data_IF_526068755966
#
_entry.id   IF_526068755966
#
_cell.length_a   1.000
_cell.length_b   1.000
_cell.length_c   1.000
_cell.angle_alpha   90.00
_cell.angle_beta   90.00
_cell.angle_gamma   90.00
#
_symmetry.space_group_name_H-M   'P 1'
#
loop_
_entity.id
_entity.type
_entity.pdbx_description
1 polymer ?
#
# COMPACT_ATOMS: atom_id res chain seq x y z
N UNK A 1 13.59 -23.46 3.01
CA UNK A 1 13.48 -23.33 4.36
C UNK A 1 12.29 -23.14 4.71
N UNK A 2 11.59 -23.47 6.36
CA UNK A 2 9.69 -22.66 6.55
C UNK A 2 9.76 -21.80 6.29
N UNK A 3 8.45 -21.26 6.23
CA UNK A 3 8.40 -19.73 6.26
C UNK A 3 8.09 -19.24 7.65
N UNK A 4 9.12 -17.64 7.84
CA UNK A 4 9.35 -16.98 8.59
C UNK A 4 8.94 -15.81 8.71
N UNK A 5 8.40 -14.86 10.03
CA UNK A 5 8.50 -13.61 9.73
C UNK A 5 10.14 -13.03 10.35
N UNK A 6 10.81 -12.05 9.20
CA UNK A 6 12.07 -11.50 9.45
C UNK A 6 12.13 -10.24 10.31
N UNK A 7 13.15 -9.86 11.15
CA UNK A 7 13.37 -8.81 12.03
C UNK A 7 15.03 -8.56 11.25
N UNK A 8 14.92 -7.37 11.05
CA UNK A 8 16.53 -6.89 10.79
C UNK A 8 17.39 -6.85 11.99
N UNK A 9 18.12 -7.79 12.38
CA UNK A 9 19.24 -7.66 13.16
C UNK A 9 20.23 -6.56 13.63
N UNK A 10 20.63 -5.26 12.40
CA UNK A 10 21.61 -4.67 12.81
C UNK A 10 20.55 -2.93 12.25
N UNK A 11 21.21 -2.19 13.19
CA UNK A 11 20.24 -0.75 13.04
C UNK A 11 20.46 -0.59 11.39
N UNK A 12 19.47 0.09 11.33
CA UNK A 12 18.80 1.23 9.76
C UNK A 12 20.55 1.76 9.50
N UNK A 13 20.82 1.99 8.38
CA UNK A 13 21.79 2.52 7.81
C UNK A 13 21.14 4.34 7.50
N UNK A 14 22.26 5.18 8.23
CA UNK A 14 21.65 6.11 8.38
C UNK A 14 22.20 7.55 7.59
N UNK A 15 21.67 8.02 6.64
CA UNK A 15 22.64 8.51 5.19
C UNK A 15 22.62 9.74 6.07
N UNK A 16 21.51 10.32 6.19
CA UNK A 16 21.20 11.71 7.39
C UNK A 16 21.45 11.70 8.48
N UNK A 17 21.43 13.13 8.88
CA UNK A 17 21.86 13.26 10.07
C UNK A 17 20.56 13.15 10.97
N UNK A 18 20.40 13.55 12.00
CA UNK A 18 19.36 14.17 12.92
C UNK A 18 18.94 15.31 12.81
N UNK A 19 19.73 16.32 12.31
CA UNK A 19 19.56 17.29 12.29
C UNK A 19 19.15 17.91 10.92
N UNK A 20 19.83 16.76 9.76
CA UNK A 20 19.04 17.30 8.54
C UNK A 20 17.72 16.63 8.02
N UNK A 21 17.23 15.58 8.92
CA UNK A 21 16.12 14.78 8.73
C UNK A 21 14.80 15.66 9.53
N UNK A 22 15.30 16.61 10.83
CA UNK A 22 14.24 17.82 11.30
C UNK A 22 14.60 19.35 10.26
N UNK A 23 15.77 19.38 9.61
CA UNK A 23 15.64 20.59 8.91
C UNK A 23 14.65 19.86 7.49
N UNK A 24 13.99 19.14 6.80
CA UNK A 24 13.47 18.43 5.61
C UNK A 24 12.02 18.23 6.43
N UNK A 25 11.74 18.12 7.99
CA UNK A 25 10.43 17.85 8.06
C UNK A 25 9.90 19.33 9.03
N UNK A 26 10.81 20.08 9.65
CA UNK A 26 10.15 21.34 10.14
C UNK A 26 10.37 22.19 7.98
N UNK A 27 10.61 22.25 7.19
CA UNK A 27 10.49 22.57 5.43
C UNK A 27 8.80 21.96 5.17
N UNK A 28 8.95 21.04 5.55
CA UNK A 28 7.30 20.15 5.12
C UNK A 28 6.52 20.95 6.16
N UNK A 29 7.06 20.96 6.97
CA UNK A 29 5.63 21.90 8.06
C UNK A 29 5.35 23.33 7.41
N UNK A 30 6.50 23.81 7.31
CA UNK A 30 6.28 25.22 6.68
C UNK A 30 5.33 25.21 5.31
N UNK A 31 5.14 24.43 4.40
CA UNK A 31 4.86 24.39 2.88
C UNK A 31 3.52 23.99 3.55
N UNK A 32 3.52 23.45 3.85
CA UNK A 32 1.86 22.98 4.61
C UNK A 32 1.02 24.04 5.88
N UNK A 33 2.13 24.70 6.04
CA UNK A 33 1.02 26.19 6.83
C UNK A 33 1.23 27.39 5.64
N UNK A 34 2.51 27.59 5.07
CA UNK A 34 2.29 28.55 4.24
C UNK A 34 2.21 28.71 2.64
N UNK A 35 2.01 27.32 2.19
CA UNK A 35 1.26 26.85 0.79
C UNK A 35 -0.21 26.25 0.68
N UNK A 36 0.29 25.22 1.30
CA UNK A 36 -0.82 24.56 1.77
C UNK A 36 -1.06 23.14 0.15
N UNK A 37 -1.76 22.84 0.34
CA UNK A 37 -2.36 21.44 -0.72
C UNK A 37 -3.74 21.76 -1.57
N UNK A 38 -3.28 21.78 -2.47
CA UNK A 38 -4.81 22.10 -3.77
C UNK A 38 -5.74 20.77 -3.43
N UNK A 39 -6.78 20.72 -2.95
CA UNK A 39 -7.68 19.18 -2.93
C UNK A 39 -8.59 18.97 -3.48
N UNK A 40 -8.70 18.62 -4.29
CA UNK A 40 -9.99 18.84 -5.47
C UNK A 40 -11.43 18.16 -4.93
N UNK A 41 -11.02 16.98 -3.61
CA UNK A 41 -12.29 16.51 -3.48
C UNK A 41 -12.84 17.65 -2.11
N UNK A 42 -14.02 18.16 -2.17
CA UNK A 42 -14.73 18.87 -1.54
C UNK A 42 -15.16 18.41 0.00
N UNK A 43 -15.49 17.07 -0.35
CA UNK A 43 -15.58 16.06 1.44
C UNK A 43 -14.60 15.85 1.80
N UNK A 44 -13.12 16.01 1.25
CA UNK A 44 -11.91 15.53 2.05
C UNK A 44 -11.45 17.43 2.66
N UNK A 45 -11.90 18.26 1.80
CA UNK A 45 -11.26 20.04 2.19
C UNK A 45 -12.84 20.23 3.43
N UNK A 46 -14.12 19.55 3.59
CA UNK A 46 -14.98 19.55 4.84
C UNK A 46 -14.61 18.88 5.77
N UNK A 47 -13.89 17.84 5.68
CA UNK A 47 -13.23 16.78 6.53
C UNK A 47 -12.00 18.13 7.58
N UNK A 48 -11.00 18.83 6.59
CA UNK A 48 -9.83 18.86 7.55
C UNK A 48 -10.51 20.56 7.99
N UNK A 49 -11.65 21.36 7.37
CA UNK A 49 -11.63 21.87 7.85
C UNK A 49 -12.09 21.99 9.02
N UNK A 50 -13.01 20.81 9.61
CA UNK A 50 -13.53 20.61 10.59
C UNK A 50 -12.94 19.80 11.75
N UNK A 51 -11.30 19.67 11.23
CA UNK A 51 -10.25 19.57 12.49
C UNK A 51 -9.73 20.99 12.10
N UNK A 52 -9.70 22.15 11.93
CA UNK A 52 -9.28 23.68 11.94
C UNK A 52 -8.29 23.81 10.77
N UNK A 53 -8.17 23.40 10.15
CA UNK A 53 -7.24 23.81 8.72
C UNK A 53 -8.34 24.68 7.89
N UNK A 54 -7.61 25.70 7.06
CA UNK A 54 -7.70 26.73 6.36
C UNK A 54 -7.88 26.96 4.90
N UNK A 55 -9.19 26.83 4.68
CA UNK A 55 -9.44 26.69 3.20
C UNK A 55 -9.93 27.72 2.47
N UNK A 56 -9.14 27.65 1.58
CA UNK A 56 -10.08 28.46 0.25
C UNK A 56 -10.33 27.65 -0.47
N UNK A 57 -11.94 28.18 -0.67
CA UNK A 57 -12.80 27.67 -1.57
C UNK A 57 -12.88 28.03 -2.89
N UNK A 58 -11.90 29.43 -3.18
CA UNK A 58 -11.64 29.58 -4.62
C UNK A 58 -10.96 28.99 -5.30
N UNK A 59 -9.62 28.55 -4.80
CA UNK A 59 -8.25 27.69 -4.99
C UNK A 59 -8.90 26.21 -5.06
N UNK A 60 -9.20 25.80 -3.95
CA UNK A 60 -9.05 24.37 -3.03
C UNK A 60 -8.08 24.11 -2.57
N UNK A 61 -7.64 25.36 -2.28
CA UNK A 61 -5.91 25.28 -1.53
C UNK A 61 -6.39 25.13 0.26
N UNK A 62 -5.66 24.38 0.84
CA UNK A 62 -5.82 23.77 2.45
C UNK A 62 -4.70 24.00 2.31
N UNK A 63 -4.36 24.89 3.67
CA UNK A 63 -3.61 25.07 4.84
C UNK A 63 -3.65 24.56 5.96
N UNK A 64 -2.63 23.18 6.26
CA UNK A 64 -2.38 22.74 7.43
C UNK A 64 -1.67 23.55 8.83
N UNK A 65 -1.71 23.93 9.59
CA UNK A 65 -1.05 24.41 11.33
C UNK A 65 -0.64 22.79 11.44
N UNK A 66 0.74 23.17 11.75
CA UNK A 66 1.46 21.98 12.22
C UNK A 66 0.94 21.24 13.23
N UNK A 67 0.38 22.08 14.61
CA UNK A 67 -0.65 21.23 15.59
C UNK A 67 -1.42 20.46 15.14
N UNK A 68 -2.17 20.67 13.62
CA UNK A 68 -2.64 19.31 12.82
C UNK A 68 -2.22 18.39 12.32
N UNK A 69 -1.01 18.82 12.12
CA UNK A 69 0.04 17.74 11.58
C UNK A 69 0.28 17.17 12.42
N UNK A 70 1.17 17.07 13.87
CA UNK A 70 1.71 16.68 15.07
C UNK A 70 0.52 15.97 15.39
N UNK A 71 -0.87 16.25 15.25
CA UNK A 71 -1.95 15.56 16.11
C UNK A 71 -2.22 14.10 15.39
N UNK A 72 -2.27 14.27 14.19
CA UNK A 72 -2.16 13.24 12.99
C UNK A 72 -1.57 12.19 13.05
N UNK A 73 -0.21 12.65 12.90
CA UNK A 73 1.13 11.93 13.07
C UNK A 73 0.77 11.12 14.68
N UNK A 74 0.24 11.80 15.73
CA UNK A 74 0.85 10.77 17.15
C UNK A 74 -0.53 9.93 17.10
N UNK A 75 -1.63 10.10 15.85
CA UNK A 75 -2.47 9.11 15.78
C UNK A 75 -1.93 7.83 15.25
N UNK A 76 -1.24 7.72 14.33
CA UNK A 76 -1.11 7.12 13.43
C UNK A 76 0.29 5.62 14.35
N UNK A 77 -0.10 4.56 14.42
CA UNK A 77 0.33 3.56 15.07
C UNK A 77 2.33 3.42 14.01
N UNK A 78 2.76 3.14 15.38
CA UNK A 78 4.18 2.62 14.60
C UNK A 78 4.20 1.59 14.08
N UNK A 79 3.42 0.62 14.91
CA UNK A 79 3.62 -0.92 14.34
C UNK A 79 1.73 -1.41 14.51
N UNK A 80 1.70 -1.90 13.13
CA UNK A 80 0.20 -2.77 12.71
C UNK A 80 0.41 -4.32 12.43
N UNK A 81 -0.38 -5.03 12.69
CA UNK A 81 -0.32 -6.66 12.25
C UNK A 81 -1.36 -6.83 11.02
N UNK A 82 -0.81 -7.47 10.00
CA UNK A 82 -1.68 -7.89 8.89
C UNK A 82 -1.91 -8.98 9.28
N UNK A 83 -3.05 -9.37 8.68
CA UNK A 83 -3.60 -10.80 9.32
C UNK A 83 -3.95 -11.26 7.89
N UNK A 84 -2.78 -12.95 7.91
CA UNK A 84 -3.00 -13.29 6.71
C UNK A 84 -4.47 -14.38 6.91
N UNK A 85 -4.67 -14.83 5.38
CA UNK A 85 -5.95 -16.18 5.52
C UNK A 85 -4.87 -17.52 6.72
N UNK A 86 -4.06 -17.26 6.81
CA UNK A 86 -3.27 -18.36 7.62
C UNK A 86 -2.69 -17.72 8.84
N UNK A 87 -3.29 -18.22 10.14
CA UNK A 87 -2.66 -16.80 11.17
C UNK A 87 -1.70 -17.03 11.36
N UNK A 88 -0.48 -18.53 11.00
CA UNK A 88 1.04 -18.57 11.10
C UNK A 88 1.54 -17.90 9.79
N UNK A 89 0.75 -17.05 9.49
CA UNK A 89 1.96 -16.23 8.26
C UNK A 89 1.50 -15.02 8.40
N UNK A 90 1.12 -14.62 9.90
CA UNK A 90 0.70 -13.45 10.49
C UNK A 90 2.21 -12.31 9.86
N UNK A 91 1.79 -11.31 9.83
CA UNK A 91 2.82 -10.08 9.83
C UNK A 91 2.83 -8.59 10.73
N UNK A 92 4.23 -8.83 11.47
CA UNK A 92 4.21 -7.20 12.12
C UNK A 92 4.94 -5.85 10.83
N UNK A 93 4.36 -5.37 10.89
CA UNK A 93 4.53 -4.11 9.75
C UNK A 93 5.17 -2.83 10.76
N UNK A 94 6.13 -2.14 10.69
CA UNK A 94 7.01 -1.30 11.12
C UNK A 94 7.86 -1.95 12.22
N UNK A 95 8.96 -1.20 13.18
CA UNK A 95 9.75 -1.44 13.79
C UNK A 95 11.22 -1.86 12.72
N UNK A 96 11.73 -2.90 13.35
CA UNK A 96 13.07 -3.72 13.01
C UNK A 96 12.13 -5.11 11.98
N UNK A 97 10.93 -5.02 12.01
CA UNK A 97 10.32 -6.21 10.75
C UNK A 97 10.31 -5.45 9.30
N UNK A 98 11.07 -7.17 8.93
CA UNK A 98 10.96 -7.10 7.47
C UNK A 98 10.19 -8.36 6.63
N UNK A 99 8.67 -7.47 5.57
CA UNK A 99 8.32 -8.30 4.52
C UNK A 99 8.65 -7.76 3.33
N UNK A 100 8.90 -9.28 2.73
CA UNK A 100 9.43 -9.05 1.46
C UNK A 100 8.14 -9.26 0.72
N UNK A 101 7.84 -8.18 -0.16
CA UNK A 101 6.39 -8.58 -1.27
C UNK A 101 6.56 -8.29 -2.53
N UNK A 102 5.72 -9.18 -3.32
CA UNK A 102 5.87 -8.75 -4.77
C UNK A 102 5.63 -7.54 -5.23
N UNK A 103 6.17 -7.03 -6.05
CA UNK A 103 6.27 -5.63 -6.81
C UNK A 103 4.62 -5.30 -6.82
N UNK A 104 4.00 -4.14 -7.18
CA UNK A 104 2.72 -3.74 -7.57
C UNK A 104 2.72 -3.09 -8.92
N UNK A 105 1.87 -3.25 -9.71
CA UNK A 105 1.39 -2.72 -10.93
C UNK A 105 2.21 -2.59 -12.41
N UNK A 106 3.26 -3.83 -12.48
CA UNK A 106 4.17 -3.60 -13.76
C UNK A 106 2.57 -4.27 -14.88
N UNK A 107 2.89 -3.91 -16.22
CA UNK A 107 2.03 -3.99 -16.96
C UNK A 107 2.81 -5.42 -17.93
N UNK A 108 3.92 -5.32 -17.95
CA UNK A 108 4.72 -6.14 -18.84
C UNK A 108 5.25 -7.70 -17.61
N UNK A 109 5.64 -8.95 -18.52
CA UNK A 109 6.44 -9.49 -17.58
C UNK A 109 7.33 -10.52 -18.69
N UNK A 110 8.36 -10.75 -17.77
CA UNK A 110 9.67 -11.39 -18.78
C UNK A 110 10.02 -12.92 -18.42
N UNK A 111 9.85 -14.08 -19.23
CA UNK A 111 10.06 -14.85 -18.93
C UNK A 111 11.22 -15.66 -20.39
N UNK A 112 11.93 -16.44 -19.90
CA UNK A 112 13.17 -17.04 -20.37
C UNK A 112 12.59 -17.31 -22.14
N UNK A 113 11.65 -18.01 -22.21
CA UNK A 113 10.93 -18.73 -23.43
C UNK A 113 10.75 -17.47 -24.33
N UNK A 114 9.80 -16.44 -24.06
CA UNK A 114 8.87 -15.81 -24.46
C UNK A 114 9.44 -14.05 -24.43
N UNK A 115 10.17 -13.90 -23.90
CA UNK A 115 10.75 -12.44 -23.60
C UNK A 115 10.29 -11.72 -22.90
N UNK A 116 9.86 -10.46 -22.71
CA UNK A 116 9.22 -9.39 -22.46
C UNK A 116 8.02 -9.12 -23.38
N UNK A 117 6.89 -9.15 -22.55
CA UNK A 117 5.45 -9.31 -23.62
C UNK A 117 4.65 -8.58 -22.17
N UNK A 118 2.84 -8.27 -23.09
CA UNK A 118 1.97 -7.93 -21.67
C UNK A 118 1.80 -8.68 -20.55
N UNK A 119 1.59 -8.62 -19.48
CA UNK A 119 0.87 -9.61 -18.77
C UNK A 119 -0.39 -10.04 -18.88
N UNK A 120 -0.93 -11.09 -18.57
CA UNK A 120 -2.05 -11.77 -18.80
C UNK A 120 -2.96 -12.36 -17.21
N UNK A 121 -4.40 -12.25 -17.31
CA UNK A 121 -4.21 -13.30 -15.70
C UNK A 121 -3.66 -14.77 -15.75
N UNK A 122 -3.39 -15.46 -16.95
CA UNK A 122 -2.29 -16.88 -16.74
C UNK A 122 -0.85 -16.59 -15.91
N UNK A 123 -0.73 -15.24 -16.38
CA UNK A 123 0.68 -14.99 -15.54
C UNK A 123 0.92 -14.31 -14.02
N UNK A 124 -0.85 -13.65 -14.11
CA UNK A 124 -0.82 -13.11 -12.76
C UNK A 124 -1.82 -14.48 -11.56
N UNK A 125 -1.61 -15.00 -12.30
CA UNK A 125 -2.03 -16.77 -11.15
C UNK A 125 -0.74 -17.30 -11.08
N UNK A 126 0.17 -17.37 -11.73
CA UNK A 126 1.46 -17.90 -11.69
C UNK A 126 2.34 -17.29 -11.04
N UNK A 127 2.32 -15.68 -10.94
CA UNK A 127 2.80 -14.86 -9.73
C UNK A 127 2.48 -15.39 -8.42
N UNK A 128 0.64 -15.70 -8.17
CA UNK A 128 0.43 -15.82 -7.20
C UNK A 128 0.78 -17.14 -6.45
N UNK A 129 0.95 -18.33 -7.47
CA UNK A 129 1.45 -19.29 -6.87
C UNK A 129 2.91 -19.77 -6.70
N UNK A 130 3.46 -18.74 -7.28
CA UNK A 130 5.27 -18.54 -7.11
C UNK A 130 5.22 -18.26 -5.57
N UNK A 131 4.47 -17.18 -5.07
CA UNK A 131 4.51 -16.30 -4.03
C UNK A 131 4.11 -17.42 -2.80
N UNK A 132 3.40 -18.27 -3.16
CA UNK A 132 2.84 -19.22 -1.96
C UNK A 132 3.91 -20.33 -2.12
N UNK A 133 4.53 -20.70 -3.33
CA UNK A 133 5.37 -21.67 -3.07
C UNK A 133 6.59 -21.01 -2.40
N UNK A 134 6.85 -19.92 -2.42
CA UNK A 134 8.35 -19.33 -1.55
C UNK A 134 8.10 -19.21 -0.67
N UNK A 135 8.36 -19.48 0.22
CA UNK A 135 8.67 -19.16 1.78
C UNK A 135 9.30 -17.62 1.97
N UNK A 136 10.07 -17.06 1.03
CA UNK A 136 10.66 -15.97 1.14
C UNK A 136 9.76 -14.85 1.00
N UNK A 137 8.76 -15.20 0.37
CA UNK A 137 7.84 -13.95 0.33
C UNK A 137 6.73 -14.15 1.31
N UNK A 138 6.44 -12.91 2.28
CA UNK A 138 5.71 -12.56 3.14
C UNK A 138 4.28 -12.05 2.68
N UNK A 139 4.28 -11.37 1.76
CA UNK A 139 2.66 -10.59 1.04
C UNK A 139 2.88 -10.15 -0.46
N UNK A 140 1.81 -10.78 -1.09
CA UNK A 140 1.33 -10.41 -2.03
C UNK A 140 1.10 -8.69 -2.69
N UNK A 141 1.71 -7.79 -3.23
CA UNK A 141 1.25 -6.90 -3.87
C UNK A 141 0.05 -6.69 -4.31
N UNK A 142 -0.07 -5.71 -4.60
CA UNK A 142 -1.50 -5.08 -5.99
C UNK A 142 -1.50 -6.04 -6.75
N UNK A 143 -1.76 -5.51 -7.87
CA UNK A 143 -1.63 -6.26 -9.31
C UNK A 143 -0.20 -6.71 -9.47
N UNK A 144 0.15 -7.90 -9.18
CA UNK A 144 1.86 -8.57 -9.44
C UNK A 144 2.56 -8.41 -11.21
N UNK A 145 0.82 -8.33 -12.24
CA UNK A 145 1.26 -7.70 -13.65
C UNK A 145 -0.52 -7.69 -13.87
N UNK A 146 -0.70 -6.70 -14.35
CA UNK A 146 -1.87 -6.48 -14.85
C UNK A 146 -2.30 -7.47 -16.30
N UNK A 147 -3.53 -7.97 -15.71
CA UNK A 147 -4.30 -8.53 -17.02
C UNK A 147 -5.21 -7.99 -17.67
N UNK A 148 -4.07 -7.29 -18.68
CA UNK A 148 -4.58 -6.48 -19.45
C UNK A 148 -5.64 -7.06 -20.48
N UNK A 149 -6.03 -8.48 -20.98
CA UNK A 149 -7.18 -8.69 -21.55
C UNK A 149 -8.39 -8.82 -21.07
N UNK A 150 -8.05 -8.60 -19.56
CA UNK A 150 -9.68 -8.36 -18.98
C UNK A 150 -10.10 -7.21 -18.64
N UNK A 151 -11.39 -6.49 -18.54
CA UNK A 151 -11.92 -5.08 -18.90
C UNK A 151 -11.60 -4.73 -17.59
N UNK A 152 -11.19 -3.57 -17.16
CA UNK A 152 -10.50 -2.72 -16.56
C UNK A 152 -11.71 -2.26 -15.02
N UNK A 153 -12.77 -2.16 -15.57
CA UNK A 153 -14.21 -2.04 -14.41
C UNK A 153 -14.26 -3.15 -13.54
N UNK A 154 -13.49 -4.56 -14.23
CA UNK A 154 -13.82 -5.82 -13.80
C UNK A 154 -13.00 -6.74 -12.99
N UNK A 155 -11.38 -6.66 -13.54
CA UNK A 155 -10.14 -7.19 -13.75
C UNK A 155 -9.73 -7.18 -12.16
N UNK A 156 -10.44 -6.14 -11.18
CA UNK A 156 -9.86 -6.49 -9.97
C UNK A 156 -10.38 -7.89 -9.15
N UNK A 157 -11.90 -8.21 -9.30
CA UNK A 157 -12.42 -9.03 -8.94
C UNK A 157 -11.96 -10.63 -8.97
N UNK A 158 -11.33 -10.71 -10.48
CA UNK A 158 -10.44 -11.95 -10.81
C UNK A 158 -9.39 -11.84 -9.98
N UNK A 159 -8.31 -10.78 -10.10
CA UNK A 159 -7.56 -10.44 -9.41
C UNK A 159 -7.49 -11.09 -7.92
N UNK A 160 -8.50 -10.32 -7.25
CA UNK A 160 -8.54 -10.90 -5.63
C UNK A 160 -8.75 -12.60 -5.76
N UNK A 161 -10.00 -12.85 -6.47
CA UNK A 161 -10.27 -14.28 -6.48
C UNK A 161 -8.74 -14.97 -6.54
N UNK A 162 -7.77 -14.76 -7.44
CA UNK A 162 -7.01 -15.45 -7.87
C UNK A 162 -5.85 -15.37 -6.55
N UNK A 163 -5.94 -14.18 -5.57
CA UNK A 163 -5.02 -13.73 -4.40
C UNK A 163 -6.25 -15.17 -3.09
N UNK A 164 -6.72 -15.21 -3.31
CA UNK A 164 -7.98 -15.88 -2.28
C UNK A 164 -7.73 -17.72 -2.75
N UNK A 165 -7.61 -17.89 -3.80
CA UNK A 165 -8.34 -19.22 -4.73
C UNK A 165 -6.55 -19.94 -4.17
N UNK A 166 -5.26 -19.15 -4.32
CA UNK A 166 -3.95 -19.55 -4.99
C UNK A 166 -2.94 -19.58 -3.63
N UNK A 167 -3.13 -18.47 -2.60
CA UNK A 167 -2.94 -18.25 -1.42
C UNK A 167 -2.71 -18.16 -0.45
N UNK A 168 -2.17 -18.21 1.00
CA UNK A 168 -2.50 -18.09 2.15
C UNK A 168 -2.10 -16.58 2.77
N UNK A 169 -1.39 -16.09 1.94
CA UNK A 169 -0.94 -15.19 2.36
C UNK A 169 -1.89 -13.67 2.80
N UNK A 170 -0.88 -12.80 3.36
CA UNK A 170 -1.75 -11.58 2.96
C UNK A 170 -1.36 -10.94 1.95
N UNK A 171 -2.66 -10.11 1.13
CA UNK A 171 -2.60 -9.19 -0.04
C UNK A 171 -2.67 -8.23 0.19
N UNK A 172 -2.56 -7.10 -0.51
CA UNK A 172 -3.03 -5.79 -1.01
C UNK A 172 -4.07 -5.43 -1.74
N UNK A 173 -5.10 -5.00 -1.16
CA UNK A 173 -6.32 -4.59 -2.62
C UNK A 173 -6.14 -3.62 -3.42
N UNK A 174 -6.24 -3.45 -4.48
CA UNK A 174 -6.74 -2.28 -5.24
C UNK A 174 -7.62 -1.16 -4.78
N UNK A 175 -6.66 -0.20 -4.14
CA UNK A 175 -7.68 0.78 -3.76
C UNK A 175 -8.07 2.17 -4.37
N UNK A 176 -8.33 1.90 -5.59
CA UNK A 176 -8.87 3.01 -6.48
C UNK A 176 -10.42 2.75 -6.71
N UNK A 177 -10.50 3.99 -5.55
CA UNK A 177 -12.19 4.00 -5.65
C UNK A 177 -12.85 3.22 -4.38
N UNK A 178 -13.81 3.40 -4.35
CA UNK A 178 -14.13 3.03 -2.86
C UNK A 178 -15.14 1.79 -3.35
N UNK A 179 -15.81 1.64 -4.49
CA UNK A 179 -16.11 1.16 -4.84
C UNK A 179 -15.42 -0.71 -4.82
N UNK A 180 -14.00 -0.14 -5.33
CA UNK A 180 -13.08 -1.45 -5.15
C UNK A 180 -12.50 -2.14 -4.44
N UNK A 181 -12.57 -1.09 -3.36
CA UNK A 181 -11.92 -0.97 -1.86
C UNK A 181 -13.23 -2.12 -1.52
N UNK A 182 -15.37 -1.75 -1.58
CA UNK A 182 -15.50 -2.32 -0.88
C UNK A 182 -15.73 -3.89 -1.51
N UNK A 183 -15.53 -4.05 -2.94
CA UNK A 183 -15.44 -5.54 -2.99
C UNK A 183 -14.45 -6.03 -2.41
N UNK A 184 -13.37 -5.79 -2.20
CA UNK A 184 -12.16 -6.66 -1.58
C UNK A 184 -12.61 -6.70 -0.55
N UNK A 185 -13.06 -5.62 0.55
CA UNK A 185 -13.92 -6.37 1.66
C UNK A 185 -14.56 -7.62 1.77
N UNK A 186 -15.31 -7.20 0.90
CA UNK A 186 -17.10 -7.72 0.78
C UNK A 186 -16.02 -9.36 0.41
N UNK A 187 -15.03 -9.70 -0.46
CA UNK A 187 -14.70 -11.33 -0.93
C UNK A 187 -13.76 -11.53 0.21
N UNK A 188 -12.69 -10.25 1.18
CA UNK A 188 -12.66 -11.03 2.28
C UNK A 188 -13.51 -11.67 3.64
N UNK A 189 -14.32 -10.80 3.34
CA UNK A 189 -15.86 -11.58 4.45
C UNK A 189 -15.94 -13.13 3.85
N UNK A 190 -15.99 -13.14 2.92
CA UNK A 190 -16.63 -14.69 2.54
C UNK A 190 -15.53 -15.56 2.74
N UNK A 191 -14.18 -15.75 2.85
CA UNK A 191 -12.78 -16.45 2.25
C UNK A 191 -12.73 -16.87 3.84
#
# INVERSE_FOLDING_TARGET
>A
LPWRAVTNPHAPFEILSADQIEAIHETSLQMLEQIGVELMSVAARDLLRGRGALVDEASGVVKLDRVIVEWALSQAPSTFTLTSRNPAKQLVIGGRNVAFGLVAGPPFVHDFERGRRAGNYADYCDFIRLAHYFNAIHLIGNQVCAPVELPANSRHLDAYRANLVYSDLAYHCTAIGAGRARDGIEMMAIS
#
